data_IF_006481978295
#
_entry.id   IF_006481978295
#
_cell.length_a   1.000
_cell.length_b   1.000
_cell.length_c   1.000
_cell.angle_alpha   90.00
_cell.angle_beta   90.00
_cell.angle_gamma   90.00
#
_symmetry.space_group_name_H-M   'P 1'
#
loop_
_entity.id
_entity.type
_entity.pdbx_description
1 polymer ?
#
# COMPACT_ATOMS: atom_id res chain seq x y z
N UNK A 1 -20.59 64.68 -1.89
CA UNK A 1 -19.98 64.10 -3.14
C UNK A 1 -18.47 63.78 -3.18
N UNK A 2 -17.77 63.64 -1.74
CA UNK A 2 -16.38 63.51 -1.48
C UNK A 2 -15.78 61.94 -0.99
N UNK A 3 -16.91 61.27 -1.72
CA UNK A 3 -16.61 59.35 -1.26
C UNK A 3 -16.64 58.76 -2.10
N UNK A 4 -17.10 58.82 -3.44
CA UNK A 4 -17.19 58.07 -4.51
C UNK A 4 -15.59 57.69 -4.77
N UNK A 5 -14.48 58.55 -4.87
CA UNK A 5 -13.00 57.99 -5.63
C UNK A 5 -12.32 57.06 -4.43
N UNK A 6 -12.60 57.27 -3.39
CA UNK A 6 -12.12 56.88 -2.03
C UNK A 6 -12.64 55.19 -2.25
N UNK A 7 -14.34 54.76 -1.78
CA UNK A 7 -14.29 53.69 -2.42
C UNK A 7 -13.98 53.08 -3.82
N UNK A 8 -14.19 53.69 -5.17
CA UNK A 8 -13.27 53.24 -5.95
C UNK A 8 -12.13 52.89 -5.66
N UNK A 9 -11.14 53.25 -4.95
CA UNK A 9 -9.74 52.88 -4.50
C UNK A 9 -9.56 51.97 -3.82
N UNK A 10 -10.44 51.74 -2.78
CA UNK A 10 -10.43 50.50 -1.82
C UNK A 10 -11.32 49.52 -2.52
N UNK A 11 -12.21 49.18 -3.52
CA UNK A 11 -12.19 48.65 -4.42
C UNK A 11 -11.54 47.75 -5.00
N UNK A 12 -10.70 48.64 -5.81
CA UNK A 12 -9.32 48.37 -6.85
C UNK A 12 -8.73 47.17 -5.61
N UNK A 13 -8.29 48.10 -4.85
CA UNK A 13 -7.55 47.11 -4.05
C UNK A 13 -7.56 45.98 -3.65
N UNK A 14 -8.93 45.89 -2.90
CA UNK A 14 -9.65 44.56 -2.79
C UNK A 14 -9.79 43.76 -3.74
N UNK A 15 -10.04 43.82 -5.05
CA UNK A 15 -10.01 43.21 -6.52
C UNK A 15 -8.24 42.71 -6.61
N UNK A 16 -7.33 43.91 -6.26
CA UNK A 16 -6.04 43.37 -7.04
C UNK A 16 -5.55 42.44 -5.68
N UNK A 17 -5.91 42.68 -4.31
CA UNK A 17 -5.28 41.35 -3.08
C UNK A 17 -6.48 40.09 -3.32
N UNK A 18 -7.60 39.90 -3.95
CA UNK A 18 -7.92 39.02 -3.80
C UNK A 18 -7.88 37.96 -5.12
N UNK A 19 -7.22 38.55 -6.47
CA UNK A 19 -7.16 37.90 -7.68
C UNK A 19 -5.22 37.50 -7.63
N UNK A 20 -4.69 38.41 -6.84
CA UNK A 20 -3.36 38.09 -6.79
C UNK A 20 -3.00 36.64 -5.68
N UNK A 21 -3.85 36.49 -4.39
CA UNK A 21 -4.18 35.85 -3.59
C UNK A 21 -4.53 34.30 -4.62
N UNK A 22 -5.40 34.41 -5.18
CA UNK A 22 -5.97 33.29 -6.11
C UNK A 22 -4.82 32.89 -7.28
N UNK A 23 -4.05 34.01 -7.81
CA UNK A 23 -3.16 32.81 -8.35
C UNK A 23 -1.67 32.40 -8.12
N UNK A 24 -1.50 32.47 -6.46
CA UNK A 24 -0.75 31.78 -6.21
C UNK A 24 -1.11 30.44 -5.74
N UNK A 25 -1.96 30.14 -5.79
CA UNK A 25 -2.75 28.60 -5.82
C UNK A 25 -2.39 27.09 -6.67
N UNK A 26 -1.92 28.09 -7.69
CA UNK A 26 -2.02 27.06 -8.88
C UNK A 26 -0.26 26.57 -9.26
N UNK A 27 0.60 27.28 -8.59
CA UNK A 27 2.18 26.95 -9.00
C UNK A 27 2.36 25.68 -8.43
N UNK A 28 1.34 24.76 -7.41
CA UNK A 28 1.71 23.84 -6.65
C UNK A 28 1.74 22.33 -6.95
N UNK A 29 1.51 21.76 -8.15
CA UNK A 29 1.69 20.70 -9.08
C UNK A 29 2.93 20.17 -10.24
N UNK A 30 3.50 20.50 -9.67
CA UNK A 30 4.72 19.90 -10.33
C UNK A 30 4.60 18.31 -10.69
N UNK A 31 3.93 17.83 -11.26
CA UNK A 31 4.10 16.30 -12.07
C UNK A 31 5.22 15.98 -12.57
N UNK A 32 6.45 15.70 -11.80
CA UNK A 32 7.69 14.94 -12.50
C UNK A 32 7.05 13.64 -12.98
N UNK A 33 7.34 13.55 -14.06
CA UNK A 33 7.14 12.20 -14.72
C UNK A 33 7.43 11.17 -13.79
N UNK A 34 7.22 10.13 -12.90
CA UNK A 34 7.60 9.30 -12.29
C UNK A 34 8.54 8.14 -13.31
N UNK A 35 10.04 8.36 -13.19
CA UNK A 35 11.05 7.93 -14.08
C UNK A 35 10.75 6.61 -13.90
N UNK A 36 10.03 5.45 -14.95
CA UNK A 36 9.55 4.23 -14.49
C UNK A 36 10.94 3.62 -14.53
N UNK A 37 11.02 2.96 -13.04
CA UNK A 37 12.79 1.98 -13.17
C UNK A 37 12.56 1.48 -14.25
N UNK A 38 13.65 1.22 -14.42
CA UNK A 38 13.98 0.09 -16.04
C UNK A 38 13.81 -1.33 -15.12
N UNK A 39 13.48 -1.99 -15.82
CA UNK A 39 12.62 -3.53 -15.52
C UNK A 39 13.44 -4.32 -15.14
N UNK A 40 13.49 -4.51 -13.74
CA UNK A 40 14.17 -5.74 -12.93
C UNK A 40 14.11 -6.71 -13.57
N UNK A 41 15.24 -7.24 -13.72
CA UNK A 41 14.89 -8.70 -14.32
C UNK A 41 14.44 -9.34 -13.37
N UNK A 42 13.55 -10.22 -13.38
CA UNK A 42 12.79 -11.67 -12.49
C UNK A 42 14.08 -12.53 -12.91
N UNK A 43 15.08 -12.67 -11.89
CA UNK A 43 15.61 -13.74 -11.62
C UNK A 43 14.85 -14.32 -10.51
N UNK A 44 14.06 -15.43 -11.25
CA UNK A 44 13.04 -16.66 -11.23
C UNK A 44 14.30 -17.39 -9.86
N UNK A 45 14.35 -16.64 -8.51
CA UNK A 45 14.66 -17.41 -7.45
C UNK A 45 13.84 -18.51 -7.18
N UNK A 46 14.11 -19.59 -7.54
CA UNK A 46 13.71 -20.64 -6.83
C UNK A 46 12.93 -20.46 -5.23
N UNK A 47 11.99 -20.68 -4.56
CA UNK A 47 11.37 -19.64 -3.46
C UNK A 47 12.49 -20.15 -2.54
N UNK A 48 12.83 -18.87 -1.91
CA UNK A 48 14.05 -19.04 -1.02
C UNK A 48 13.19 -19.62 -0.12
N UNK A 49 13.97 -20.40 1.29
CA UNK A 49 13.76 -20.69 2.33
C UNK A 49 14.85 -19.30 2.75
N UNK A 50 14.32 -18.35 3.07
CA UNK A 50 14.77 -16.73 3.85
C UNK A 50 14.26 -17.74 5.61
N UNK A 51 15.24 -17.93 6.21
CA UNK A 51 15.05 -17.50 7.71
C UNK A 51 14.10 -16.43 7.93
N UNK A 52 13.16 -16.78 8.54
CA UNK A 52 11.71 -15.51 9.02
C UNK A 52 10.92 -15.35 8.07
N UNK A 53 10.84 -15.89 6.43
CA UNK A 53 9.92 -16.07 5.91
C UNK A 53 8.43 -16.96 5.48
N UNK A 54 7.28 -16.20 5.94
CA UNK A 54 6.56 -17.82 6.13
C UNK A 54 6.46 -18.73 4.80
N UNK A 55 6.59 -19.72 4.83
CA UNK A 55 6.49 -20.76 3.88
C UNK A 55 4.87 -20.33 3.34
N UNK A 56 5.42 -20.62 2.00
CA UNK A 56 4.23 -20.69 1.07
C UNK A 56 3.53 -22.48 1.20
N UNK A 57 2.29 -22.15 1.18
CA UNK A 57 1.07 -23.24 1.20
C UNK A 57 1.17 -24.02 0.28
N UNK A 58 1.91 -25.54 0.16
CA UNK A 58 1.90 -26.23 -1.09
C UNK A 58 1.00 -27.11 -1.35
N UNK A 59 -0.21 -27.45 -1.11
CA UNK A 59 -1.82 -27.92 -1.05
C UNK A 59 -2.88 -26.88 -1.13
N UNK A 60 -3.82 -27.91 -1.61
CA UNK A 60 -5.04 -27.43 -2.11
C UNK A 60 -5.82 -26.69 -0.38
N UNK A 61 -6.95 -26.01 -0.52
CA UNK A 61 -7.76 -25.27 0.90
C UNK A 61 -9.24 -26.33 0.68
N UNK A 62 -9.59 -26.63 -0.33
CA UNK A 62 -10.99 -27.01 -0.79
C UNK A 62 -11.38 -27.44 0.58
N UNK A 63 -10.61 -28.95 1.03
CA UNK A 63 -11.04 -29.57 2.46
C UNK A 63 -10.23 -29.28 3.94
N UNK A 64 -9.85 -27.87 3.62
CA UNK A 64 -8.35 -28.39 4.56
C UNK A 64 -8.75 -26.53 5.41
N UNK A 65 -9.82 -26.08 5.84
CA UNK A 65 -10.06 -24.84 6.72
C UNK A 65 -10.05 -24.75 7.62
N UNK A 66 -9.27 -25.95 8.14
CA UNK A 66 -8.81 -25.82 9.73
C UNK A 66 -7.57 -26.19 9.64
N UNK A 67 -6.15 -25.23 10.07
CA UNK A 67 -5.26 -25.09 9.66
C UNK A 67 -4.70 -25.98 10.86
N UNK A 68 -5.09 -25.87 12.04
CA UNK A 68 -4.82 -26.45 13.45
C UNK A 68 -4.60 -28.29 13.37
N UNK A 69 -5.76 -28.44 12.93
CA UNK A 69 -5.71 -29.77 12.50
C UNK A 69 -4.44 -30.37 12.51
N UNK A 70 -3.81 -30.07 11.10
CA UNK A 70 -2.66 -30.69 11.23
C UNK A 70 -1.59 -30.10 11.51
N UNK A 71 -1.43 -28.63 11.33
CA UNK A 71 -0.11 -28.08 12.16
C UNK A 71 -0.32 -27.57 13.71
N UNK A 72 -1.12 -28.24 14.71
CA UNK A 72 -0.62 -27.47 16.06
C UNK A 72 0.30 -28.63 16.45
N UNK A 73 0.52 -30.18 16.38
CA UNK A 73 1.55 -30.56 16.85
C UNK A 73 2.33 -31.19 15.90
N UNK A 74 1.67 -30.93 14.43
CA UNK A 74 2.63 -31.73 13.76
C UNK A 74 2.26 -33.27 13.27
N UNK A 75 3.17 -33.36 12.17
CA UNK A 75 3.36 -34.77 11.75
C UNK A 75 2.05 -35.41 10.96
N UNK A 76 0.51 -35.00 11.40
CA UNK A 76 -0.59 -35.30 10.45
C UNK A 76 -0.51 -34.91 8.95
N UNK A 77 0.05 -36.02 7.92
CA UNK A 77 0.37 -35.78 7.06
C UNK A 77 1.67 -35.00 6.12
N UNK A 78 2.42 -35.70 7.60
CA UNK A 78 4.10 -34.41 6.76
C UNK A 78 3.88 -33.02 7.04
N UNK A 79 2.63 -32.53 7.79
CA UNK A 79 2.76 -31.20 8.08
C UNK A 79 3.84 -30.69 9.13
N UNK A 80 4.51 -29.53 9.50
CA UNK A 80 5.45 -28.98 10.57
C UNK A 80 4.36 -28.33 11.31
N UNK A 81 4.61 -28.44 12.78
CA UNK A 81 4.35 -28.11 13.84
C UNK A 81 4.30 -26.33 13.67
N UNK A 82 3.06 -25.93 13.80
CA UNK A 82 3.36 -24.27 13.63
C UNK A 82 4.14 -23.70 15.08
N UNK A 83 5.15 -22.58 15.07
CA UNK A 83 5.64 -22.60 16.44
C UNK A 83 4.87 -20.88 16.78
N UNK A 84 3.38 -21.06 16.08
CA UNK A 84 2.78 -19.82 16.86
C UNK A 84 1.17 -19.99 16.85
N UNK A 85 0.88 -21.21 17.09
CA UNK A 85 -0.76 -21.59 17.02
C UNK A 85 -1.77 -20.75 17.97
N UNK A 86 -1.55 -19.15 18.37
CA UNK A 86 -2.09 -18.25 18.40
C UNK A 86 -2.76 -17.29 17.52
N UNK A 87 -1.43 -17.27 16.13
CA UNK A 87 -1.46 -16.82 15.17
C UNK A 87 -2.87 -17.36 14.60
N UNK A 88 -3.94 -16.99 14.25
CA UNK A 88 -5.24 -18.21 13.94
C UNK A 88 -5.66 -18.13 12.34
N UNK A 89 -5.33 -16.63 12.13
CA UNK A 89 -5.02 -15.87 10.43
C UNK A 89 -4.49 -16.18 9.87
N UNK A 90 -3.98 -17.47 9.14
CA UNK A 90 -2.70 -17.95 8.69
C UNK A 90 -2.40 -17.61 7.40
N UNK A 91 -3.62 -17.20 6.57
CA UNK A 91 -3.30 -16.84 5.19
C UNK A 91 -3.59 -15.06 4.86
N UNK A 92 -2.96 -14.77 6.36
CA UNK A 92 -2.05 -13.20 5.82
C UNK A 92 -0.58 -13.29 5.83
N UNK A 93 -0.52 -14.43 6.38
CA UNK A 93 1.47 -14.25 5.78
C UNK A 93 1.72 -15.50 4.82
N UNK A 94 0.96 -16.68 5.08
CA UNK A 94 1.31 -17.87 3.82
C UNK A 94 0.18 -17.63 3.15
N UNK A 95 0.50 -17.26 1.43
CA UNK A 95 0.12 -17.56 0.87
C UNK A 95 0.30 -19.02 0.04
N UNK A 96 -0.89 -19.15 -0.92
CA UNK A 96 -0.54 -20.17 -2.05
C UNK A 96 0.16 -20.63 -2.88
N UNK A 97 1.05 -21.38 -2.98
CA UNK A 97 1.66 -21.61 -4.07
C UNK A 97 1.41 -21.88 -5.15
N UNK A 98 1.33 -20.87 -6.45
CA UNK A 98 1.08 -20.76 -7.56
C UNK A 98 1.71 -22.44 -8.41
N UNK A 99 0.84 -23.41 -8.57
CA UNK A 99 1.72 -24.35 -8.99
C UNK A 99 1.11 -24.52 -11.13
#
# INVERSE_FOLDING_TARGET
>A
MKDKEGNRFLIAICFVLVVGCAGLLVAGCATEPAGVPEPQEIVETQGHDLDGFPPPIPHDLEAKTDCLVCHREGELGKAPKTPHPELTTCRQCHVLEEI
#
